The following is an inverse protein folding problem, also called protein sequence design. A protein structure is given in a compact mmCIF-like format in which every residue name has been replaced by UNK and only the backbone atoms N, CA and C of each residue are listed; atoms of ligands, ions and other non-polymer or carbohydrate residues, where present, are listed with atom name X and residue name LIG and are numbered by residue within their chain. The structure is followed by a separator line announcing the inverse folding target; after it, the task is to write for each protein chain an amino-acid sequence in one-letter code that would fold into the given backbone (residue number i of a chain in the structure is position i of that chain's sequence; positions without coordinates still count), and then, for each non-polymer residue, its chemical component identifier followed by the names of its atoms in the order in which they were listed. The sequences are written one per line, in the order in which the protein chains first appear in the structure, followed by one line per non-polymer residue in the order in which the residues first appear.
data_IF_895342892478
#
_entry.id   IF_895342892478
#
_cell.length_a   1.000
_cell.length_b   1.000
_cell.length_c   1.000
_cell.angle_alpha   90.00
_cell.angle_beta   90.00
_cell.angle_gamma   90.00
#
_symmetry.space_group_name_H-M   'P 1'
#
loop_
_entity.id
_entity.type
_entity.pdbx_description
1 polymer ?
#
# COMPACT_ATOMS: atom_id res chain seq x y z
N UNK A 1 52.75 -8.90 72.80
CA UNK A 1 52.44 -8.38 71.10
C UNK A 1 53.67 -8.51 70.21
N UNK A 2 53.59 -9.59 69.32
CA UNK A 2 54.97 -10.20 68.83
C UNK A 2 54.54 -9.39 66.94
N UNK A 3 56.21 -8.36 67.09
CA UNK A 3 57.28 -8.74 66.71
C UNK A 3 57.17 -9.41 65.04
N UNK A 4 57.99 -8.58 64.13
CA UNK A 4 59.22 -7.87 63.94
C UNK A 4 59.40 -6.97 62.80
N UNK A 5 60.06 -6.30 62.22
CA UNK A 5 60.29 -5.66 60.64
C UNK A 5 61.02 -6.93 59.76
N UNK A 6 61.14 -6.33 58.54
CA UNK A 6 62.40 -6.01 57.73
C UNK A 6 61.66 -6.03 55.93
N UNK A 7 61.90 -5.13 55.63
CA UNK A 7 63.13 -5.04 53.57
C UNK A 7 62.46 -5.68 52.55
N UNK A 8 61.98 -5.39 51.43
CA UNK A 8 62.85 -5.24 50.40
C UNK A 8 62.95 -6.76 49.52
N UNK A 9 62.11 -6.79 47.93
CA UNK A 9 62.60 -7.47 46.97
C UNK A 9 61.49 -7.16 45.84
N UNK A 10 62.32 -7.12 44.62
CA UNK A 10 61.62 -6.46 43.26
C UNK A 10 61.29 -7.38 42.44
N UNK A 11 60.51 -7.19 41.60
CA UNK A 11 60.01 -7.06 40.41
C UNK A 11 58.99 -8.55 39.95
N UNK A 12 58.29 -8.75 38.61
CA UNK A 12 58.51 -7.44 37.69
C UNK A 12 57.29 -7.27 37.12
N UNK A 13 57.14 -5.85 36.42
CA UNK A 13 55.82 -5.42 35.24
C UNK A 13 55.85 -6.61 34.24
N UNK A 14 54.90 -6.99 33.99
CA UNK A 14 54.75 -7.33 32.57
C UNK A 14 54.22 -6.77 31.41
N UNK A 15 54.15 -5.52 31.20
CA UNK A 15 54.04 -4.94 29.66
C UNK A 15 53.98 -5.73 28.39
N UNK A 16 52.95 -6.25 27.74
CA UNK A 16 52.93 -6.13 26.44
C UNK A 16 51.73 -6.52 26.41
N UNK A 17 50.84 -5.38 25.07
CA UNK A 17 49.74 -5.15 24.82
C UNK A 17 50.03 -6.34 23.04
N UNK A 18 49.18 -7.27 22.77
CA UNK A 18 49.05 -8.06 21.94
C UNK A 18 48.08 -7.73 20.77
N UNK A 19 48.82 -6.69 19.89
CA UNK A 19 48.92 -5.85 18.48
C UNK A 19 47.22 -6.86 18.08
N UNK A 20 46.65 -5.67 17.28
CA UNK A 20 45.76 -5.96 16.07
C UNK A 20 45.90 -7.58 15.20
N UNK A 21 44.88 -8.18 15.23
CA UNK A 21 44.95 -9.06 13.66
C UNK A 21 44.10 -8.88 12.68
N UNK A 22 44.98 -8.38 11.63
CA UNK A 22 44.72 -8.89 10.44
C UNK A 22 43.67 -9.77 10.13
N UNK A 23 43.21 -8.62 9.02
CA UNK A 23 41.93 -9.51 8.55
C UNK A 23 42.55 -11.13 8.25
N UNK A 24 41.53 -11.62 8.27
CA UNK A 24 41.22 -13.27 7.95
C UNK A 24 39.74 -13.20 7.98
N UNK A 25 39.47 -13.93 7.00
CA UNK A 25 37.77 -14.64 6.70
C UNK A 25 37.39 -15.26 7.65
N UNK A 26 37.10 -15.62 8.61
CA UNK A 26 36.46 -16.42 9.47
C UNK A 26 34.75 -17.04 9.07
N UNK A 27 34.71 -18.35 8.20
CA UNK A 27 33.09 -18.65 8.23
C UNK A 27 32.31 -18.43 9.45
N UNK A 28 31.66 -18.45 9.59
CA UNK A 28 30.76 -18.69 11.06
C UNK A 28 30.02 -19.89 11.18
N UNK A 29 30.23 -20.16 12.71
CA UNK A 29 30.23 -21.72 12.96
C UNK A 29 28.95 -22.42 12.15
N UNK A 30 29.48 -23.85 12.13
CA UNK A 30 28.42 -24.45 11.58
C UNK A 30 27.76 -25.44 12.48
N UNK A 31 26.22 -24.62 12.43
CA UNK A 31 25.29 -25.32 13.22
C UNK A 31 25.26 -26.52 13.24
N UNK A 32 24.90 -27.39 14.23
CA UNK A 32 24.37 -28.96 13.99
C UNK A 32 23.14 -29.00 13.44
N UNK A 33 22.73 -29.57 11.93
CA UNK A 33 22.07 -30.15 11.58
C UNK A 33 20.67 -30.93 12.46
N UNK A 34 19.43 -29.92 12.82
CA UNK A 34 18.66 -30.43 13.29
C UNK A 34 17.96 -31.13 12.25
N UNK A 35 17.92 -32.18 12.23
CA UNK A 35 17.41 -32.99 11.03
C UNK A 35 15.89 -32.94 11.82
N UNK A 36 15.09 -32.61 11.74
CA UNK A 36 13.32 -32.47 11.75
C UNK A 36 13.06 -33.57 10.69
N UNK A 37 13.22 -34.34 11.32
CA UNK A 37 12.61 -35.49 10.87
C UNK A 37 11.02 -35.66 11.21
N UNK A 38 10.45 -34.68 10.88
CA UNK A 38 8.91 -34.70 10.42
C UNK A 38 8.30 -33.98 8.96
N UNK A 39 8.77 -35.38 7.81
CA UNK A 39 8.19 -34.90 6.58
C UNK A 39 6.83 -34.63 6.26
N UNK A 40 6.53 -33.16 6.61
CA UNK A 40 5.10 -33.71 6.36
C UNK A 40 4.84 -32.98 5.09
N UNK A 41 4.20 -34.35 5.07
CA UNK A 41 3.12 -34.12 3.48
C UNK A 41 3.87 -33.32 2.48
N UNK A 42 4.66 -34.00 1.60
CA UNK A 42 5.71 -33.27 0.43
C UNK A 42 4.70 -32.57 -0.91
N UNK A 43 3.56 -33.35 -0.87
CA UNK A 43 2.42 -32.59 -1.83
C UNK A 43 1.94 -31.44 -0.93
N UNK A 44 1.69 -31.44 -0.04
CA UNK A 44 0.90 -30.12 0.54
C UNK A 44 2.10 -28.95 0.23
N UNK A 45 3.25 -29.00 0.24
CA UNK A 45 4.38 -27.84 0.37
C UNK A 45 3.98 -27.95 -1.01
N UNK A 46 4.35 -28.62 -2.12
CA UNK A 46 4.46 -28.57 -3.83
C UNK A 46 3.20 -27.63 -3.99
N UNK A 47 1.76 -28.05 -3.25
CA UNK A 47 0.83 -26.94 -3.67
C UNK A 47 0.94 -25.91 -3.40
N UNK A 48 1.24 -25.79 -2.28
CA UNK A 48 1.49 -24.22 -1.86
C UNK A 48 2.41 -23.59 -2.33
N UNK A 49 3.86 -24.17 -3.25
CA UNK A 49 4.48 -23.51 -3.59
C UNK A 49 4.28 -22.77 -5.03
N UNK A 50 3.66 -23.77 -5.59
CA UNK A 50 2.67 -23.68 -6.90
C UNK A 50 1.79 -22.38 -6.96
N UNK A 51 0.93 -22.65 -5.51
CA UNK A 51 -0.14 -21.69 -5.34
C UNK A 51 0.64 -20.41 -5.59
N UNK A 52 2.06 -19.99 -4.37
CA UNK A 52 2.40 -18.72 -4.35
C UNK A 52 3.15 -18.05 -5.28
N UNK A 53 3.71 -19.53 -6.34
CA UNK A 53 4.56 -19.40 -7.92
C UNK A 53 3.28 -18.44 -8.96
N UNK A 54 2.35 -18.83 -8.65
CA UNK A 54 1.39 -18.79 -9.44
C UNK A 54 0.31 -17.06 -9.52
N UNK A 55 0.50 -16.70 -7.55
CA UNK A 55 -0.18 -15.75 -6.88
C UNK A 55 0.98 -15.01 -7.28
N UNK A 56 2.03 -14.93 -6.85
CA UNK A 56 2.87 -14.05 -6.36
C UNK A 56 3.95 -13.58 -7.76
N UNK A 57 3.98 -15.21 -8.80
CA UNK A 57 4.82 -14.94 -9.81
C UNK A 57 6.54 -15.28 -9.40
N UNK A 58 6.45 -15.61 -7.83
CA UNK A 58 8.50 -16.13 -7.67
C UNK A 58 8.34 -17.20 -7.64
N UNK A 59 9.05 -18.03 -8.30
CA UNK A 59 9.94 -19.59 -8.44
C UNK A 59 10.80 -19.53 -7.08
N UNK A 60 10.32 -20.07 -5.97
CA UNK A 60 11.37 -20.77 -5.21
C UNK A 60 11.92 -22.07 -5.67
N UNK A 61 13.12 -21.27 -5.33
CA UNK A 61 14.06 -22.28 -5.77
C UNK A 61 15.00 -23.20 -4.83
N UNK A 62 14.91 -24.27 -4.07
CA UNK A 62 14.79 -24.66 -3.28
C UNK A 62 16.87 -25.08 -3.07
N UNK A 63 17.40 -24.90 -4.13
CA UNK A 63 19.00 -25.09 -4.20
C UNK A 63 20.09 -24.54 -4.01
N UNK A 64 19.52 -23.11 -3.73
CA UNK A 64 20.98 -21.96 -3.88
C UNK A 64 21.26 -22.06 -2.07
N UNK A 65 22.29 -22.79 -1.94
CA UNK A 65 22.80 -22.71 -0.10
C UNK A 65 23.89 -21.30 -0.17
N UNK A 66 23.11 -20.46 0.00
CA UNK A 66 23.99 -19.25 0.43
C UNK A 66 22.63 -18.07 0.35
N UNK A 67 23.16 -16.97 1.40
CA UNK A 67 21.80 -15.77 1.80
C UNK A 67 22.64 -14.63 0.50
N UNK A 68 21.56 -15.20 -0.60
CA UNK A 68 22.02 -14.19 -1.59
C UNK A 68 20.68 -12.91 -1.85
N UNK A 69 21.38 -11.77 -1.34
CA UNK A 69 21.06 -10.45 -1.35
C UNK A 69 20.34 -10.14 -2.57
N UNK A 70 19.03 -10.28 -2.44
CA UNK A 70 18.11 -9.78 -3.50
C UNK A 70 17.30 -10.56 -4.31
N UNK A 71 16.92 -11.88 -3.68
CA UNK A 71 16.99 -12.63 -4.52
C UNK A 71 15.21 -13.14 -4.66
N UNK A 72 14.50 -12.45 -4.05
CA UNK A 72 13.13 -12.49 -4.69
C UNK A 72 12.83 -10.86 -5.39
N UNK A 73 13.58 -10.23 -5.35
CA UNK A 73 13.23 -8.82 -5.91
C UNK A 73 12.89 -9.27 -7.27
N UNK A 74 11.87 -9.06 -8.07
CA UNK A 74 11.34 -8.78 -9.11
C UNK A 74 11.13 -7.95 -9.73
N UNK A 75 11.15 -7.17 -9.68
CA UNK A 75 10.96 -5.29 -10.19
C UNK A 75 12.41 -5.41 -11.56
N UNK A 76 12.77 -4.16 -11.89
CA UNK A 76 13.63 -3.03 -12.68
C UNK A 76 14.95 -3.49 -11.94
N UNK A 77 15.85 -4.02 -12.78
CA UNK A 77 17.10 -3.74 -12.27
C UNK A 77 18.25 -3.12 -13.17
N UNK A 78 17.88 -1.71 -13.90
CA UNK A 78 17.84 -0.77 -14.55
C UNK A 78 18.77 0.11 -13.29
N UNK A 79 18.52 0.47 -12.54
CA UNK A 79 19.53 0.76 -11.33
C UNK A 79 20.18 0.30 -10.63
N UNK A 80 21.10 -0.90 -10.71
CA UNK A 80 22.13 -1.85 -10.70
C UNK A 80 23.13 -0.54 -10.19
N UNK A 81 23.29 -0.06 -11.25
CA UNK A 81 24.92 0.77 -10.98
C UNK A 81 24.48 1.66 -9.99
N UNK A 82 23.44 1.80 -9.68
CA UNK A 82 23.36 3.19 -8.45
C UNK A 82 23.05 2.44 -6.94
N UNK A 83 22.78 1.32 -7.32
CA UNK A 83 22.97 0.23 -5.74
C UNK A 83 24.43 0.07 -5.68
N UNK A 84 25.33 -0.21 -6.44
CA UNK A 84 26.67 -0.77 -6.45
C UNK A 84 27.19 0.04 -6.43
N UNK A 85 26.92 1.75 -6.43
CA UNK A 85 27.41 2.91 -5.68
C UNK A 85 27.54 3.32 -4.26
N UNK A 86 25.66 3.47 -3.97
CA UNK A 86 25.54 3.67 -2.87
C UNK A 86 25.20 2.62 -1.30
N UNK A 87 25.52 1.31 -2.14
CA UNK A 87 25.15 0.16 -1.00
C UNK A 87 24.15 -0.14 -0.95
N UNK A 88 22.89 0.65 -1.12
CA UNK A 88 21.30 0.63 -0.71
C UNK A 88 20.46 -0.50 -1.90
N UNK A 89 19.81 -1.48 -1.44
CA UNK A 89 19.42 -2.33 -2.01
C UNK A 89 18.32 -1.54 -3.13
N UNK A 90 18.54 -2.36 -4.43
CA UNK A 90 17.85 -1.80 -5.69
C UNK A 90 16.18 -1.56 -5.79
N UNK A 91 15.53 -2.90 -4.65
CA UNK A 91 14.26 -2.29 -4.44
C UNK A 91 13.73 -1.36 -4.02
N UNK A 92 14.98 -0.55 -3.19
CA UNK A 92 14.01 0.75 -2.49
C UNK A 92 14.57 1.57 -3.72
N UNK A 93 15.47 1.63 -4.14
CA UNK A 93 16.06 2.71 -5.03
C UNK A 93 15.00 3.20 -5.91
N UNK A 94 14.35 1.71 -6.36
CA UNK A 94 13.12 1.89 -7.48
C UNK A 94 12.08 2.32 -7.12
N UNK A 95 11.99 2.34 -6.21
CA UNK A 95 10.50 2.42 -4.94
C UNK A 95 10.90 4.08 -5.00
N UNK A 96 11.83 4.72 -4.43
CA UNK A 96 12.17 6.17 -4.63
C UNK A 96 12.27 6.48 -5.97
N UNK A 97 13.03 6.24 -6.81
CA UNK A 97 12.96 6.78 -8.35
C UNK A 97 11.27 6.96 -8.69
N UNK A 98 10.58 5.52 -8.55
CA UNK A 98 9.35 5.74 -9.20
C UNK A 98 8.65 7.04 -8.44
N UNK A 99 8.65 7.14 -6.94
CA UNK A 99 8.04 8.23 -6.29
C UNK A 99 8.31 9.14 -7.08
N UNK A 100 9.41 9.68 -6.90
CA UNK A 100 9.80 11.05 -7.91
C UNK A 100 9.76 11.30 -8.88
N UNK A 101 9.21 10.11 -10.03
CA UNK A 101 9.42 10.38 -11.38
C UNK A 101 7.55 10.47 -11.56
N UNK A 102 6.36 9.79 -10.32
CA UNK A 102 5.44 10.37 -10.80
C UNK A 102 4.99 11.85 -10.81
N UNK A 103 5.96 12.53 -10.35
CA UNK A 103 5.66 14.30 -10.28
C UNK A 103 5.98 14.86 -11.57
N UNK A 104 6.42 14.60 -12.28
CA UNK A 104 6.99 14.84 -13.63
C UNK A 104 5.93 13.98 -14.43
N UNK A 105 5.52 12.92 -14.12
CA UNK A 105 3.79 12.08 -14.96
C UNK A 105 3.10 13.05 -14.62
N UNK A 106 2.72 13.50 -12.79
CA UNK A 106 1.16 14.21 -12.65
C UNK A 106 1.67 15.65 -13.36
N UNK A 107 2.69 16.63 -13.68
CA UNK A 107 2.55 17.14 -14.80
C UNK A 107 2.31 17.23 -15.83
N UNK A 108 2.82 16.00 -16.70
CA UNK A 108 2.81 16.11 -17.60
C UNK A 108 1.28 15.64 -18.08
N UNK A 109 0.60 15.06 -17.33
CA UNK A 109 -0.87 14.66 -17.82
C UNK A 109 -1.91 15.90 -17.15
N UNK A 110 -1.25 16.59 -16.47
CA UNK A 110 -1.81 18.14 -16.66
C UNK A 110 -2.26 18.90 -17.39
N UNK A 111 -1.09 18.47 -18.40
CA UNK A 111 -0.93 20.05 -19.16
C UNK A 111 -0.87 19.30 -20.37
N UNK A 112 -0.81 18.14 -20.82
CA UNK A 112 -1.23 17.30 -21.92
C UNK A 112 -2.60 16.55 -22.38
N UNK A 113 -3.19 16.29 -20.73
CA UNK A 113 -4.73 16.08 -21.09
C UNK A 113 -5.65 16.90 -19.74
N UNK A 114 -5.80 18.14 -20.14
CA UNK A 114 -6.61 19.12 -19.20
C UNK A 114 -7.88 18.39 -19.35
N UNK A 115 -8.55 18.17 -18.17
CA UNK A 115 -10.06 18.09 -18.19
C UNK A 115 -10.69 18.59 -18.95
N UNK A 116 -10.68 20.02 -19.74
CA UNK A 116 -11.43 21.08 -20.38
C UNK A 116 -11.27 20.40 -21.92
N UNK A 117 -10.36 19.63 -22.11
CA UNK A 117 -10.19 18.95 -23.27
C UNK A 117 -10.39 17.35 -24.10
N UNK A 118 -10.14 16.68 -22.88
CA UNK A 118 -9.79 15.73 -22.72
C UNK A 118 -11.03 14.95 -21.94
N UNK A 119 -11.69 13.71 -22.68
CA UNK A 119 -12.50 12.56 -22.27
C UNK A 119 -12.22 12.32 -20.85
N UNK A 120 -12.60 12.30 -19.74
CA UNK A 120 -12.38 11.77 -18.63
C UNK A 120 -11.68 9.85 -18.79
N UNK A 121 -12.48 9.08 -19.67
CA UNK A 121 -12.00 8.17 -19.86
C UNK A 121 -10.57 7.62 -20.73
N UNK A 122 -9.88 8.85 -21.53
CA UNK A 122 -8.63 8.98 -21.67
C UNK A 122 -7.38 9.30 -20.78
N UNK A 123 -8.33 10.11 -19.49
CA UNK A 123 -7.60 10.52 -18.54
C UNK A 123 -7.40 8.78 -17.36
N UNK A 124 -8.38 8.46 -17.83
CA UNK A 124 -8.41 7.25 -16.61
C UNK A 124 -7.30 6.42 -17.13
N UNK A 125 -7.68 5.37 -18.25
CA UNK A 125 -6.73 5.06 -19.64
C UNK A 125 -5.21 5.52 -19.17
N UNK A 126 -4.78 6.53 -19.12
CA UNK A 126 -2.92 7.29 -19.19
C UNK A 126 -2.80 6.63 -17.50
N UNK A 127 -3.91 7.07 -16.28
CA UNK A 127 -3.72 6.42 -15.35
C UNK A 127 -3.36 5.20 -15.00
N UNK A 128 -4.24 4.43 -16.07
CA UNK A 128 -3.74 2.84 -15.34
C UNK A 128 -2.53 2.50 -16.23
N UNK A 129 -1.70 2.93 -17.14
CA UNK A 129 -0.74 2.98 -17.87
C UNK A 129 0.05 3.58 -17.26
N UNK A 130 -0.03 4.43 -16.86
CA UNK A 130 1.25 5.16 -15.53
C UNK A 130 1.72 4.23 -14.54
N UNK A 131 0.64 4.08 -14.46
CA UNK A 131 0.80 3.74 -12.64
C UNK A 131 1.26 1.88 -13.10
N UNK A 132 0.14 1.21 -14.27
CA UNK A 132 0.90 0.13 -14.61
C UNK A 132 2.37 -0.29 -14.46
N UNK A 133 2.91 0.91 -15.74
CA UNK A 133 4.60 1.28 -15.51
C UNK A 133 5.25 1.59 -14.23
N UNK A 134 4.55 1.92 -13.52
CA UNK A 134 5.13 2.46 -11.77
C UNK A 134 5.11 0.51 -11.10
N UNK A 135 3.86 0.52 -11.16
CA UNK A 135 4.01 -1.04 -10.89
C UNK A 135 5.07 -2.06 -11.10
N UNK A 136 5.02 -2.36 -12.49
CA UNK A 136 6.15 -3.14 -13.05
C UNK A 136 7.71 -2.76 -13.12
N UNK A 137 7.77 -1.27 -13.20
CA UNK A 137 8.93 -1.15 -12.54
C UNK A 137 9.66 -1.24 -11.05
N UNK A 138 8.47 -1.25 -9.90
CA UNK A 138 9.13 -1.58 -8.75
C UNK A 138 8.94 -2.76 -7.94
N UNK A 139 7.89 -3.72 -9.17
CA UNK A 139 7.49 -4.89 -8.47
C UNK A 139 7.50 -6.05 -9.75
N UNK A 140 7.63 -5.86 -10.89
CA UNK A 140 7.74 -7.09 -11.81
C UNK A 140 5.95 -6.82 -12.19
N UNK A 141 5.94 -8.09 -12.44
CA UNK A 141 4.75 -8.97 -12.43
C UNK A 141 3.81 -9.27 -11.48
N UNK A 142 4.33 -8.65 -10.33
CA UNK A 142 3.76 -9.07 -9.30
C UNK A 142 2.08 -7.64 -9.21
N UNK A 143 2.35 -7.14 -10.23
CA UNK A 143 1.53 -6.30 -10.97
C UNK A 143 -0.14 -7.30 -10.78
N UNK A 144 -0.07 -8.64 -10.76
CA UNK A 144 -1.17 -9.29 -11.08
C UNK A 144 -1.71 -9.98 -9.82
N UNK A 145 -0.92 -9.53 -8.54
CA UNK A 145 -1.77 -9.32 -7.13
C UNK A 145 -3.15 -8.25 -7.15
N UNK A 146 -2.25 -7.34 -7.22
CA UNK A 146 -3.13 -6.08 -7.03
C UNK A 146 -4.22 -6.31 -8.50
N UNK A 147 -4.39 -6.60 -9.60
CA UNK A 147 -5.57 -6.58 -10.42
C UNK A 147 -6.21 -8.06 -9.96
N UNK A 148 -5.77 -9.26 -9.63
CA UNK A 148 -6.44 -9.92 -8.79
C UNK A 148 -7.63 -9.75 -7.78
N UNK A 149 -7.21 -8.96 -6.57
CA UNK A 149 -7.50 -8.25 -5.74
C UNK A 149 -8.49 -7.30 -6.28
N UNK A 150 -8.27 -6.32 -7.02
CA UNK A 150 -9.36 -5.59 -7.57
C UNK A 150 -10.73 -5.93 -8.51
N UNK A 151 -10.63 -7.05 -9.62
CA UNK A 151 -10.84 -7.60 -10.13
C UNK A 151 -11.97 -8.57 -9.20
N UNK A 152 -11.76 -9.36 -8.17
CA UNK A 152 -12.56 -10.09 -7.70
C UNK A 152 -13.80 -9.00 -6.87
N UNK A 153 -13.33 -7.92 -6.55
CA UNK A 153 -13.83 -7.20 -5.94
C UNK A 153 -14.93 -6.53 -6.28
N UNK A 154 -14.68 -5.86 -7.32
CA UNK A 154 -15.23 -5.14 -8.25
C UNK A 154 -16.72 -6.11 -8.96
N UNK A 155 -16.56 -7.99 -9.37
CA UNK A 155 -17.58 -8.53 -9.39
C UNK A 155 -18.38 -8.55 -8.32
N UNK A 156 -17.60 -8.54 -7.31
CA UNK A 156 -18.41 -8.58 -5.92
C UNK A 156 -19.64 -7.33 -5.85
N UNK A 157 -19.42 -6.35 -6.27
CA UNK A 157 -19.52 -5.08 -6.09
C UNK A 157 -20.96 -5.06 -7.45
N UNK A 158 -20.49 -6.28 -8.35
CA UNK A 158 -21.53 -6.00 -9.54
C UNK A 158 -22.52 -6.87 -9.26
N UNK A 159 -22.34 -7.83 -8.56
CA UNK A 159 -23.27 -9.19 -8.50
C UNK A 159 -24.19 -8.83 -7.27
N UNK A 160 -23.74 -7.99 -5.94
CA UNK A 160 -24.45 -8.20 -4.99
C UNK A 160 -25.33 -7.06 -4.68
N UNK A 161 -26.94 -6.74 -4.03
CA UNK A 161 -27.29 -5.73 -4.15
C UNK A 161 -26.84 -4.39 -3.35
N UNK A 162 -27.08 -3.37 -3.47
CA UNK A 162 -25.94 -2.00 -2.55
C UNK A 162 -26.71 -1.81 -1.64
N UNK A 163 -27.84 -2.04 -1.35
CA UNK A 163 -28.80 -1.34 -0.66
C UNK A 163 -28.32 -2.25 0.48
N UNK A 164 -27.92 -3.26 0.63
CA UNK A 164 -27.82 -4.48 1.41
C UNK A 164 -26.49 -4.43 2.12
N UNK A 165 -26.07 -3.86 3.46
CA UNK A 165 -24.45 -3.97 4.43
C UNK A 165 -23.82 -5.88 4.30
N UNK A 166 -24.41 -6.58 4.18
CA UNK A 166 -24.22 -7.32 3.32
C UNK A 166 -22.89 -7.41 2.18
N UNK A 167 -23.26 -6.60 1.15
CA UNK A 167 -22.13 -6.41 0.29
C UNK A 167 -20.67 -5.03 0.27
N UNK A 168 -20.70 -4.48 1.33
CA UNK A 168 -19.67 -3.78 1.42
C UNK A 168 -18.87 -5.01 2.56
N UNK A 169 -19.67 -5.05 3.44
CA UNK A 169 -18.63 -6.37 4.08
C UNK A 169 -18.50 -7.38 3.57
N UNK A 170 -19.09 -8.30 2.64
CA UNK A 170 -18.55 -8.77 1.73
C UNK A 170 -17.13 -8.76 1.17
N UNK A 171 -17.12 -7.58 0.56
CA UNK A 171 -16.06 -6.51 -0.12
C UNK A 171 -15.01 -6.63 0.90
N UNK A 172 -14.90 -6.49 2.02
CA UNK A 172 -14.08 -5.81 3.04
C UNK A 172 -13.28 -7.38 3.41
N UNK A 173 -14.25 -8.28 3.76
CA UNK A 173 -14.11 -9.51 4.05
C UNK A 173 -13.11 -10.40 3.06
N UNK A 174 -13.56 -10.23 1.72
CA UNK A 174 -12.55 -10.79 0.58
C UNK A 174 -11.07 -9.75 0.72
N UNK A 175 -11.39 -8.64 0.61
CA UNK A 175 -10.04 -7.51 0.34
C UNK A 175 -8.98 -7.79 1.79
N UNK A 176 -9.51 -8.06 3.16
CA UNK A 176 -8.78 -8.35 3.85
C UNK A 176 -8.43 -9.76 4.06
N UNK A 177 -9.38 -10.77 3.78
CA UNK A 177 -8.60 -12.37 3.76
C UNK A 177 -7.15 -12.00 3.02
N UNK A 178 -7.94 -11.19 1.59
CA UNK A 178 -6.35 -11.58 0.32
C UNK A 178 -5.30 -10.86 0.97
N UNK A 179 -5.30 -9.76 1.83
CA UNK A 179 -4.18 -9.13 1.76
C UNK A 179 -3.37 -9.93 3.72
N UNK A 180 -4.48 -10.64 3.95
CA UNK A 180 -3.65 -11.77 5.28
C UNK A 180 -2.87 -13.44 4.21
N UNK A 181 -3.34 -13.85 3.18
CA UNK A 181 -2.76 -14.51 2.55
C UNK A 181 -1.58 -14.18 1.98
N UNK A 182 -1.44 -13.13 1.41
CA UNK A 182 -0.02 -12.13 0.77
C UNK A 182 0.86 -11.99 1.58
N UNK A 183 0.19 -11.45 3.15
CA UNK A 183 1.55 -11.61 3.95
C UNK A 183 1.72 -12.78 4.26
N UNK A 184 0.91 -13.86 4.68
CA UNK A 184 1.48 -15.36 5.20
C UNK A 184 2.25 -15.87 4.21
N UNK A 185 1.91 -15.43 2.10
CA UNK A 185 2.79 -16.20 1.66
C UNK A 185 4.30 -15.50 1.56
N UNK A 186 3.93 -13.67 2.21
CA UNK A 186 5.51 -13.12 2.27
C UNK A 186 6.17 -13.59 3.50
N UNK A 187 6.14 -14.00 4.53
CA UNK A 187 6.59 -14.40 5.68
C UNK A 187 6.65 -15.90 5.61
N UNK A 188 6.12 -16.49 4.45
CA UNK A 188 6.74 -18.11 4.03
C UNK A 188 7.97 -18.30 3.12
N UNK A 189 7.97 -17.31 2.08
CA UNK A 189 9.17 -17.47 1.22
C UNK A 189 10.08 -15.94 1.24
N UNK A 190 10.10 -15.04 2.72
CA UNK A 190 10.72 -13.89 2.87
C UNK A 190 10.72 -13.90 4.47
N UNK A 191 10.65 -14.23 5.16
CA UNK A 191 11.21 -14.97 6.64
C UNK A 191 12.38 -13.85 7.33
N UNK A 192 11.94 -12.62 8.23
CA UNK A 192 12.43 -11.66 8.30
C UNK A 192 13.37 -10.97 7.11
N UNK A 193 13.11 -10.99 6.16
CA UNK A 193 13.62 -9.90 4.96
C UNK A 193 12.83 -8.48 4.78
N UNK A 194 13.60 -7.42 4.56
CA UNK A 194 13.92 -6.45 4.67
C UNK A 194 13.25 -5.68 3.40
N UNK A 195 13.40 -6.90 2.43
CA UNK A 195 12.90 -6.40 0.73
C UNK A 195 11.58 -5.85 1.24
N UNK A 196 11.40 -4.65 0.17
CA UNK A 196 10.16 -4.43 -0.40
C UNK A 196 9.16 -4.52 -1.21
N UNK A 197 7.91 -5.39 -0.76
CA UNK A 197 7.12 -6.40 -1.69
C UNK A 197 5.97 -5.11 -1.31
N UNK A 198 5.53 -6.12 -2.74
CA UNK A 198 3.63 -5.48 -3.20
C UNK A 198 3.30 -5.47 -2.11
N UNK A 199 3.30 -6.29 -0.96
CA UNK A 199 2.26 -6.26 0.29
C UNK A 199 1.98 -5.03 0.33
N UNK A 200 2.34 -4.01 0.51
CA UNK A 200 2.53 -2.67 0.69
C UNK A 200 1.77 -1.64 -0.22
N UNK A 201 1.31 -2.02 -1.38
CA UNK A 201 0.57 -2.13 -2.46
C UNK A 201 -0.91 -2.28 -2.15
N UNK A 202 -0.70 -3.85 -2.00
CA UNK A 202 -2.43 -4.35 -2.01
C UNK A 202 -2.73 -3.89 -0.21
N UNK A 203 -1.93 -3.43 0.59
CA UNK A 203 -2.72 -2.54 1.48
C UNK A 203 -3.60 -0.99 1.43
N UNK A 204 -2.54 -0.78 0.48
CA UNK A 204 -3.28 0.41 0.23
C UNK A 204 -4.68 0.81 -0.37
N UNK A 205 -4.21 -0.75 -1.67
CA UNK A 205 -5.86 -1.05 -2.41
C UNK A 205 -6.71 -1.70 -1.10
N UNK A 206 -6.38 -2.45 -0.53
CA UNK A 206 -7.61 -2.99 0.87
C UNK A 206 -8.25 -1.58 1.26
N UNK A 207 -7.74 -0.67 1.55
CA UNK A 207 -8.40 0.52 2.12
C UNK A 207 -9.21 1.14 1.00
N UNK A 208 -9.05 1.38 -0.37
CA UNK A 208 -9.54 1.93 -1.57
C UNK A 208 -11.15 0.93 -1.44
N UNK A 209 -10.88 -0.26 -1.78
CA UNK A 209 -11.80 -1.19 -1.90
C UNK A 209 -12.69 -1.02 -0.89
N UNK A 210 -12.73 -1.21 0.31
CA UNK A 210 -13.13 -1.36 1.38
C UNK A 210 -14.24 -0.07 1.79
N UNK A 211 -13.37 1.25 1.28
CA UNK A 211 -14.24 2.70 1.20
C UNK A 211 -14.88 2.89 0.15
N UNK A 212 -14.50 2.56 -0.76
CA UNK A 212 -15.86 2.37 -1.81
C UNK A 212 -16.47 1.34 -1.49
N UNK A 213 -16.76 0.31 -1.44
CA UNK A 213 -17.96 -0.27 -1.16
C UNK A 213 -18.61 0.29 0.24
N UNK A 214 -18.04 0.78 1.11
CA UNK A 214 -19.14 1.59 2.28
C UNK A 214 -20.00 2.74 1.74
N UNK A 215 -19.00 3.76 0.41
CA UNK A 215 -19.48 4.78 0.00
C UNK A 215 -20.69 4.48 -0.83
N UNK A 216 -20.46 3.53 -1.55
CA UNK A 216 -21.31 3.08 -2.53
C UNK A 216 -22.59 2.35 -1.75
N UNK A 217 -22.32 1.85 -0.43
CA UNK A 217 -24.03 1.34 0.25
C UNK A 217 -24.19 2.86 0.62
N UNK A 218 -23.75 3.78 1.34
CA UNK A 218 -24.04 4.76 2.03
C UNK A 218 -24.72 5.81 0.82
N UNK A 219 -24.29 5.75 -0.38
CA UNK A 219 -24.86 6.64 -1.61
C UNK A 219 -26.07 5.66 -2.11
N UNK A 220 -26.82 4.33 -1.68
CA UNK A 220 -27.92 3.63 -2.37
C UNK A 220 -28.74 4.10 -1.29
N UNK A 221 -28.30 4.26 -0.22
CA UNK A 221 -29.38 4.41 1.13
C UNK A 221 -29.63 5.97 0.92
N UNK A 222 -29.20 6.30 0.84
CA UNK A 222 -29.72 8.30 0.76
C UNK A 222 -30.46 7.79 -0.62
N UNK A 223 -29.74 7.78 -1.52
CA UNK A 223 -30.63 7.38 -3.04
C UNK A 223 -32.31 7.15 -2.44
N UNK A 224 -32.36 5.78 -1.71
CA UNK A 224 -33.25 4.71 -1.61
C UNK A 224 -34.72 6.00 -0.28
N UNK A 225 -33.87 7.00 0.42
CA UNK A 225 -35.12 7.36 1.30
C UNK A 225 -35.12 8.92 0.43
N UNK A 226 -34.40 9.43 -0.08
CA UNK A 226 -34.98 10.05 -1.08
C UNK A 226 -36.48 9.86 -2.16
N UNK A 227 -35.83 8.80 -2.59
CA UNK A 227 -37.39 8.26 -3.55
C UNK A 227 -38.65 7.99 -2.62
N UNK A 228 -38.45 7.37 -1.50
CA UNK A 228 -39.35 7.11 -0.42
C UNK A 228 -40.13 8.62 -0.30
N UNK A 229 -39.16 9.16 0.21
CA UNK A 229 -39.95 11.25 0.50
C UNK A 229 -40.69 11.59 -0.56
N UNK A 230 -39.71 11.23 -1.88
CA UNK A 230 -40.86 12.11 -3.29
C UNK A 230 -41.90 11.25 -3.36
N UNK A 231 -41.64 10.02 -3.28
CA UNK A 231 -43.32 9.00 -3.27
C UNK A 231 -44.50 9.10 -2.21
N UNK A 232 -43.86 9.51 -1.65
CA UNK A 232 -44.90 10.10 0.27
C UNK A 232 -45.89 11.20 -0.09
N UNK A 233 -44.43 12.85 -0.97
CA UNK A 233 -45.43 13.91 -1.40
C UNK A 233 -46.00 13.37 -2.13
N UNK A 234 -45.76 12.44 -3.14
CA UNK A 234 -46.57 12.71 -4.69
C UNK A 234 -47.98 11.55 -4.32
N UNK A 235 -48.52 11.11 -3.19
CA UNK A 235 -49.56 10.51 -2.63
C UNK A 235 -50.26 11.19 -1.75
N UNK A 236 -49.97 12.54 -1.23
CA UNK A 236 -50.64 13.45 -0.53
C UNK A 236 -51.01 14.38 -1.46
N UNK A 237 -50.49 14.88 -2.44
CA UNK A 237 -50.73 15.73 -3.56
C UNK A 237 -52.41 15.59 -4.37
N UNK A 238 -52.23 13.74 -4.29
CA UNK A 238 -53.57 13.37 -5.02
C UNK A 238 -54.61 13.46 -4.28
N UNK A 239 -54.53 13.20 -2.76
CA UNK A 239 -55.96 12.92 -1.98
C UNK A 239 -56.33 14.57 -1.01
N UNK A 240 -55.34 15.35 -1.38
CA UNK A 240 -55.78 16.76 -0.85
C UNK A 240 -55.73 17.81 -1.83
N UNK A 241 -57.00 18.06 -2.37
CA UNK A 241 -57.37 19.58 -2.91
C UNK A 241 -57.97 20.08 -1.89
N UNK A 242 -57.65 20.72 -0.74
CA UNK A 242 -57.56 21.82 0.11
C UNK A 242 -56.85 21.93 1.60
N UNK A 243 -56.00 23.33 1.17
CA UNK A 243 -55.93 23.92 2.26
C UNK A 243 -53.98 24.29 2.52
N UNK A 244 -53.83 25.53 2.29
CA UNK A 244 -52.88 26.54 1.98
C UNK A 244 -51.84 25.97 3.41
N UNK A 245 -50.54 25.73 3.26
CA UNK A 245 -49.70 26.03 4.75
C UNK A 245 -48.99 24.91 5.47
N UNK A 246 -48.66 23.76 4.60
CA UNK A 246 -47.79 22.50 4.88
C UNK A 246 -46.36 22.80 4.09
N UNK A 247 -45.80 23.72 3.69
CA UNK A 247 -44.18 23.43 3.29
C UNK A 247 -42.81 23.26 4.00
N UNK A 248 -43.41 24.10 5.18
CA UNK A 248 -42.18 24.13 6.30
C UNK A 248 -42.43 22.94 7.34
N UNK A 249 -43.02 22.89 7.81
CA UNK A 249 -43.83 21.24 8.77
C UNK A 249 -43.13 19.80 7.82
N UNK A 250 -43.62 19.80 6.54
CA UNK A 250 -43.40 18.96 5.79
C UNK A 250 -41.91 18.45 5.55
N UNK A 251 -41.26 19.49 5.55
CA UNK A 251 -39.75 19.93 5.28
C UNK A 251 -38.83 19.31 6.94
N UNK A 252 -39.36 19.90 7.51
CA UNK A 252 -38.71 19.40 9.02
C UNK A 252 -38.95 17.83 9.22
N UNK A 253 -39.83 17.19 8.93
CA UNK A 253 -40.21 15.85 9.57
C UNK A 253 -39.42 14.98 8.54
N UNK A 254 -39.06 15.53 7.09
CA UNK A 254 -38.05 14.84 5.97
C UNK A 254 -36.87 14.77 6.29
N UNK A 255 -36.58 15.83 6.77
CA UNK A 255 -35.02 16.13 7.54
C UNK A 255 -34.97 14.94 8.74
N UNK A 256 -35.42 14.71 9.22
CA UNK A 256 -35.98 13.88 11.08
C UNK A 256 -35.46 12.72 10.65
N UNK A 257 -36.61 12.16 9.39
CA UNK A 257 -37.41 10.82 8.66
C UNK A 257 -36.02 9.94 7.99
N UNK A 258 -34.56 11.18 7.67
CA UNK A 258 -33.76 10.19 6.95
C UNK A 258 -32.68 9.03 7.14
N UNK A 259 -31.95 8.60 6.51
CA UNK A 259 -31.15 7.43 7.17
C UNK A 259 -30.29 8.04 8.05
N UNK A 260 -29.79 8.13 9.42
CA UNK A 260 -28.94 8.17 10.40
C UNK A 260 -27.43 7.40 9.70
N UNK A 261 -26.57 8.65 9.06
CA UNK A 261 -25.79 8.55 8.46
C UNK A 261 -25.21 9.91 8.95
N UNK A 262 -23.26 9.26 9.20
CA UNK A 262 -22.32 10.54 9.72
C UNK A 262 -22.24 11.71 9.08
N UNK A 263 -22.04 12.81 9.21
CA UNK A 263 -21.85 14.00 7.72
C UNK A 263 -20.92 13.69 6.87
N UNK A 264 -19.64 12.99 7.75
CA UNK A 264 -18.53 12.86 6.77
C UNK A 264 -18.77 11.31 5.88
N UNK A 265 -19.81 10.43 6.03
CA UNK A 265 -19.94 9.52 5.49
C UNK A 265 -21.30 9.88 4.07
N UNK A 266 -21.79 10.64 4.27
CA UNK A 266 -22.53 11.92 3.85
C UNK A 266 -22.29 12.28 2.33
N UNK A 267 -20.93 12.83 2.76
CA UNK A 267 -20.21 13.74 1.82
C UNK A 267 -19.22 12.97 1.12
N UNK A 268 -18.62 11.41 1.50
CA UNK A 268 -17.98 10.87 0.42
C UNK A 268 -19.01 9.74 -0.11
N UNK A 269 -20.31 9.79 -0.01
CA UNK A 269 -21.10 8.77 -0.75
C UNK A 269 -21.69 9.20 -2.33
N UNK A 270 -21.46 7.38 -2.87
CA UNK A 270 -21.04 7.80 -4.09
C UNK A 270 -22.92 7.16 -4.47
N UNK A 271 -23.50 7.75 -5.37
CA UNK A 271 -24.72 7.51 -5.70
C UNK A 271 -24.49 6.54 -6.90
N UNK A 272 -24.03 6.70 -7.78
CA UNK A 272 -23.35 5.71 -9.51
C UNK A 272 -22.52 5.16 -9.09
N UNK A 273 -22.51 3.69 -9.68
CA UNK A 273 -21.31 2.89 -9.68
C UNK A 273 -20.12 3.42 -10.64
N UNK A 274 -18.85 3.27 -10.64
CA UNK A 274 -18.30 3.52 -11.45
C UNK A 274 -18.01 2.48 -12.61
N UNK A 275 -17.57 3.02 -13.61
CA UNK A 275 -17.41 1.94 -14.68
C UNK A 275 -16.54 1.09 -14.80
N UNK A 276 -15.93 0.23 -15.88
CA UNK A 276 -14.58 -0.80 -15.27
C UNK A 276 -13.47 -0.18 -15.28
N UNK A 277 -13.16 0.96 -16.34
CA UNK A 277 -12.00 1.30 -16.38
C UNK A 277 -11.78 2.71 -15.76
N UNK A 278 -12.86 2.97 -14.90
CA UNK A 278 -13.02 4.49 -13.77
C UNK A 278 -12.18 3.38 -12.15
N UNK A 279 -12.85 2.33 -12.49
CA UNK A 279 -12.42 1.51 -11.45
C UNK A 279 -10.89 1.04 -11.10
N UNK A 280 -10.85 0.93 -12.17
CA UNK A 280 -9.22 0.35 -12.62
C UNK A 280 -8.39 1.43 -12.53
N UNK A 281 -8.63 2.80 -13.11
CA UNK A 281 -7.78 3.69 -12.52
C UNK A 281 -8.05 4.20 -11.68
N UNK A 282 -8.50 4.30 -10.80
CA UNK A 282 -8.88 4.48 -9.02
C UNK A 282 -8.16 3.15 -8.36
N UNK A 283 -7.84 2.42 -8.83
CA UNK A 283 -6.89 0.93 -8.44
C UNK A 283 -5.53 1.75 -8.68
N UNK A 284 -5.68 2.11 -9.79
CA UNK A 284 -3.85 1.81 -10.56
C UNK A 284 -3.28 3.53 -10.55
N UNK A 285 -4.05 4.61 -10.30
CA UNK A 285 -3.76 5.96 -10.26
C UNK A 285 -2.04 5.90 -9.89
N UNK A 286 -1.14 5.81 -10.82
CA UNK A 286 0.42 6.06 -10.72
C UNK A 286 0.69 7.03 -9.48
N UNK A 287 -0.01 8.25 -9.27
CA UNK A 287 0.23 9.19 -8.04
C UNK A 287 0.56 8.60 -6.89
N UNK A 288 -0.37 7.50 -6.54
CA UNK A 288 -0.96 6.39 -5.19
C UNK A 288 -0.86 5.02 -5.13
N UNK A 289 -0.45 4.46 -6.28
CA UNK A 289 -1.04 2.68 -6.57
C UNK A 289 0.70 2.44 -5.68
N UNK A 290 1.65 2.57 -5.45
CA UNK A 290 2.83 2.32 -4.55
C UNK A 290 2.91 3.14 -3.18
N UNK A 291 2.56 4.25 -3.36
CA UNK A 291 2.77 5.09 -1.44
C UNK A 291 2.33 6.30 -2.16
N UNK A 292 1.30 6.60 -1.00
CA UNK A 292 0.34 7.61 -1.39
C UNK A 292 -0.64 8.43 -0.18
N UNK A 293 -1.09 9.33 0.30
CA UNK A 293 -2.21 9.79 0.88
C UNK A 293 -3.69 9.10 0.48
N UNK A 294 -4.25 8.96 1.33
CA UNK A 294 -5.45 7.49 1.23
C UNK A 294 -6.36 8.76 0.27
N UNK A 295 -7.34 8.46 -0.74
CA UNK A 295 -8.01 9.15 -1.77
C UNK A 295 -9.58 8.72 -1.85
N UNK A 296 -10.55 8.88 -1.28
CA UNK A 296 -12.40 8.52 -1.42
C UNK A 296 -12.34 8.41 -3.37
N UNK A 297 -12.78 7.50 -3.36
CA UNK A 297 -13.48 7.42 -5.08
C UNK A 297 -14.12 9.05 -5.29
N UNK A 298 -15.26 9.65 -4.72
CA UNK A 298 -16.11 10.68 -5.13
C UNK A 298 -14.90 11.80 -5.50
N UNK A 299 -13.60 11.99 -4.68
CA UNK A 299 -12.32 13.14 -4.42
C UNK A 299 -11.77 12.55 -6.01
N UNK A 300 -10.98 11.66 -6.09
CA UNK A 300 -10.86 10.64 -7.36
C UNK A 300 -11.76 10.78 -8.55
N UNK A 301 -12.90 10.48 -8.66
CA UNK A 301 -13.96 11.13 -9.78
C UNK A 301 -13.40 12.66 -9.96
N UNK A 302 -13.95 13.30 -9.20
CA UNK A 302 -13.89 14.94 -9.37
C UNK A 302 -12.41 15.06 -10.03
N UNK A 303 -11.22 14.51 -9.57
CA UNK A 303 -10.34 15.26 -10.09
C UNK A 303 -10.18 14.60 -11.71
N UNK A 304 -10.88 13.35 -12.14
CA UNK A 304 -10.77 12.88 -13.52
C UNK A 304 -12.00 13.40 -13.97
N UNK A 305 -12.85 14.05 -13.36
CA UNK A 305 -13.76 15.15 -14.12
C UNK A 305 -13.16 16.39 -14.45
N UNK A 306 -12.48 16.75 -13.66
CA UNK A 306 -11.98 18.05 -13.87
C UNK A 306 -12.91 19.40 -12.92
N UNK A 307 -13.43 18.80 -11.67
CA UNK A 307 -14.54 19.26 -10.91
C UNK A 307 -15.51 20.02 -11.70
N UNK A 308 -16.58 20.95 -11.17
CA UNK A 308 -17.47 21.15 -11.63
C UNK A 308 -17.41 22.06 -12.92
N UNK A 309 -15.69 22.84 -13.00
CA UNK A 309 -15.44 23.96 -14.17
C UNK A 309 -15.10 23.05 -15.35
N UNK A 310 -14.60 21.49 -15.25
CA UNK A 310 -13.97 21.15 -16.00
C UNK A 310 -12.20 22.10 -15.99
N UNK A 311 -12.22 22.54 -14.78
CA UNK A 311 -10.76 23.12 -14.65
C UNK A 311 -10.21 22.60 -13.52
N UNK A 312 -8.68 22.31 -13.45
CA UNK A 312 -7.82 22.02 -12.00
C UNK A 312 -7.45 23.21 -11.31
N UNK A 313 -7.77 22.75 -9.85
CA UNK A 313 -7.22 24.57 -9.14
C UNK A 313 -5.95 24.69 -9.47
N UNK A 314 -5.24 25.85 -9.31
CA UNK A 314 -4.15 25.80 -9.39
C UNK A 314 -2.71 25.21 -8.72
N UNK A 315 -1.90 25.49 -9.22
CA UNK A 315 -0.37 24.98 -8.54
C UNK A 315 0.11 25.61 -7.62
N UNK A 316 -0.05 25.23 -6.25
CA UNK A 316 1.35 26.44 -5.79
C UNK A 316 2.79 26.29 -5.91
N UNK A 317 3.12 26.58 -6.88
CA UNK A 317 4.36 26.33 -7.54
C UNK A 317 5.15 26.38 -6.56
N UNK A 318 5.57 27.76 -5.89
CA UNK A 318 6.17 28.14 -4.61
C UNK A 318 6.32 26.59 -3.49
N UNK A 319 5.60 26.17 -2.99
CA UNK A 319 4.87 25.06 -2.47
C UNK A 319 5.57 24.02 -2.53
N UNK A 320 5.09 23.63 -4.12
CA UNK A 320 5.77 22.40 -4.54
C UNK A 320 7.17 22.50 -4.25
N UNK A 321 7.75 23.70 -4.73
CA UNK A 321 9.35 23.20 -4.89
C UNK A 321 9.64 23.40 -3.41
N UNK A 322 8.95 23.45 -2.34
CA UNK A 322 9.73 23.52 -0.54
C UNK A 322 9.31 21.98 -0.39
N UNK A 323 8.36 21.21 -1.11
CA UNK A 323 7.52 20.47 -0.71
C UNK A 323 8.80 19.07 -1.25
N UNK A 324 9.06 19.43 -2.52
CA UNK A 324 10.13 18.28 -3.12
C UNK A 324 11.60 18.70 -2.78
N UNK A 325 12.19 20.20 -2.20
CA UNK A 325 13.26 20.35 -1.47
C UNK A 325 13.17 19.60 -0.26
N UNK A 326 12.40 19.61 0.64
CA UNK A 326 12.27 18.89 2.15
C UNK A 326 11.92 17.66 1.53
N UNK A 327 11.00 16.58 0.70
CA UNK A 327 11.55 15.17 0.34
C UNK A 327 12.75 14.83 -0.03
N UNK A 328 13.70 15.90 -0.76
CA UNK A 328 14.85 15.71 -0.97
C UNK A 328 16.06 15.62 0.14
N UNK A 329 15.87 16.40 0.95
CA UNK A 329 16.71 16.49 2.01
C UNK A 329 16.30 15.16 3.46
N UNK A 330 14.61 14.48 3.18
CA UNK A 330 15.10 13.39 4.36
C UNK A 330 15.30 12.48 3.33
N UNK A 331 15.03 12.05 2.20
CA UNK A 331 15.26 11.12 1.19
C UNK A 331 16.73 11.18 1.02
N UNK A 332 17.56 12.54 1.17
CA UNK A 332 19.49 12.16 1.43
C UNK A 332 19.75 12.17 2.73
N UNK A 333 19.02 12.89 3.90
CA UNK A 333 19.45 12.30 5.10
C UNK A 333 18.95 10.61 5.50
N UNK A 334 18.59 10.06 4.77
CA UNK A 334 17.98 8.58 5.06
C UNK A 334 18.94 7.98 4.48
N UNK A 335 19.31 8.41 3.08
CA UNK A 335 20.46 7.46 2.13
C UNK A 335 22.13 7.61 3.44
N UNK A 336 22.08 8.79 3.89
CA UNK A 336 23.31 8.94 5.22
C UNK A 336 23.20 8.17 6.31
N UNK A 337 22.20 8.04 6.87
CA UNK A 337 21.75 7.34 8.32
C UNK A 337 22.14 6.10 7.97
N UNK A 338 21.68 5.95 6.76
CA UNK A 338 21.74 4.29 6.30
C UNK A 338 23.30 3.53 6.04
N UNK A 339 24.13 4.33 5.55
CA UNK A 339 25.45 4.09 5.22
C UNK A 339 26.20 4.00 7.03
N UNK A 340 25.27 4.83 7.60
CA UNK A 340 25.80 4.62 9.16
C UNK A 340 25.45 3.75 9.91
N UNK A 341 24.19 3.50 9.96
CA UNK A 341 23.91 2.80 11.30
C UNK A 341 23.11 1.65 10.14
N UNK A 342 24.08 0.61 9.78
CA UNK A 342 23.79 -0.49 9.12
C UNK A 342 22.60 -1.38 9.84
N UNK A 343 21.59 -1.89 9.11
CA UNK A 343 20.13 -2.36 10.05
C UNK A 343 20.42 -3.99 10.79
N UNK A 344 21.49 -4.76 10.13
CA UNK A 344 22.01 -5.62 11.23
C UNK A 344 22.66 -4.99 12.25
N UNK A 345 22.14 -4.24 12.90
CA UNK A 345 22.71 -3.99 14.61
C UNK A 345 21.32 -4.14 14.97
N UNK A 346 20.13 -4.42 14.75
CA UNK A 346 18.85 -5.03 15.46
C UNK A 346 18.98 -5.82 15.41
N UNK A 347 19.38 -6.41 16.75
CA UNK A 347 19.51 -7.68 17.65
C UNK A 347 19.51 -9.21 16.82
N UNK A 348 20.35 -9.49 16.66
CA UNK A 348 21.50 -11.20 16.64
C UNK A 348 21.40 -11.49 17.94
N UNK A 349 21.97 -11.04 19.07
CA UNK A 349 21.99 -11.46 20.16
C UNK A 349 21.21 -11.36 21.60
N UNK A 350 19.99 -10.83 21.33
CA UNK A 350 19.13 -11.13 22.79
C UNK A 350 18.83 -12.60 22.80
N UNK A 351 18.29 -12.70 21.93
CA UNK A 351 17.06 -14.16 21.76
C UNK A 351 18.20 -15.26 21.40
N UNK A 352 19.34 -15.36 21.58
CA UNK A 352 20.38 -17.11 21.85
C UNK A 352 19.62 -17.32 23.36
N UNK A 353 18.49 -18.16 23.07
CA UNK A 353 18.12 -19.16 24.64
C UNK A 353 19.18 -20.29 24.75
N UNK A 354 19.40 -20.17 26.17
CA UNK A 354 21.21 -20.65 26.38
C UNK A 354 20.41 -22.60 26.06
#
# INVERSE_FOLDING_TARGET
MTAINAASILLPQNDTLPLLPSYHTTMPPVYPNVSFTSSPNSTTFRILDILVGVVMGITIEQDAGGFVKDRFYAGSRLLQPITDWSGIPVDMINFVFASFISLPFALLMRFVLPPSRVRPIFRALAEIVLGAGVVIFCFGMQLRVLLLQSSVAYIMLLLCRRDRVITPIAVTVWSLLYLMLIHQCRLYYDYEGYTLDISGAVMLQTQRLSSLAFNLYDGARIAGAAAAANGACKASNEEDDSLDGQDDATRAIVEDSGPKIAPSSRDCAVTKMPGPVEFAAYCMYFHGVCIGPFVFFKDYRNYLHGYGNKHLPPIPCRRMFYLTLWLTAYGLTYAVLFNRIPVSFINHGAFQVS
#
